data_IF_046332898760
#
_entry.id   IF_046332898760
#
_cell.length_a   1.000
_cell.length_b   1.000
_cell.length_c   1.000
_cell.angle_alpha   90.00
_cell.angle_beta   90.00
_cell.angle_gamma   90.00
#
_symmetry.space_group_name_H-M   'P 1'
#
loop_
_entity.id
_entity.type
_entity.pdbx_description
1 polymer ?
#
# COMPACT_ATOMS: atom_id res chain seq x y z
N UNK A 1 19.51 -14.17 3.89
CA UNK A 1 17.95 -15.22 4.42
C UNK A 1 17.38 -15.05 4.02
N UNK A 2 16.74 -15.12 2.94
CA UNK A 2 15.22 -14.93 2.06
C UNK A 2 14.38 -16.09 3.05
N UNK A 3 13.51 -15.18 3.84
CA UNK A 3 12.46 -16.48 4.28
C UNK A 3 11.41 -15.39 5.70
N UNK A 4 12.02 -14.43 5.98
CA UNK A 4 11.66 -13.69 7.13
C UNK A 4 9.96 -13.10 6.79
N UNK A 5 9.38 -13.29 7.85
CA UNK A 5 8.14 -11.85 7.61
C UNK A 5 8.43 -10.65 7.47
N UNK A 6 7.55 -10.20 6.60
CA UNK A 6 7.40 -8.25 6.97
C UNK A 6 7.37 -7.48 8.02
N UNK A 7 8.15 -7.16 8.64
CA UNK A 7 8.68 -6.18 10.27
C UNK A 7 7.29 -5.47 10.48
N UNK A 8 6.89 -5.75 10.72
CA UNK A 8 5.36 -5.09 11.25
C UNK A 8 5.07 -3.66 11.49
N UNK A 9 6.07 -3.07 12.41
CA UNK A 9 6.29 -2.11 13.00
C UNK A 9 6.61 -0.95 11.35
N UNK A 10 8.17 -1.44 10.98
CA UNK A 10 8.76 -0.72 10.01
C UNK A 10 8.19 -0.70 9.22
N UNK A 11 6.95 -1.69 8.57
CA UNK A 11 6.85 -1.83 7.28
C UNK A 11 5.53 -0.80 7.34
N UNK A 12 4.68 -0.71 8.57
CA UNK A 12 3.73 0.40 8.95
C UNK A 12 3.65 1.80 8.86
N UNK A 13 4.98 2.17 9.82
CA UNK A 13 5.34 3.67 10.25
C UNK A 13 6.36 3.66 8.57
N UNK A 14 7.28 3.19 8.01
CA UNK A 14 7.50 3.19 6.90
C UNK A 14 6.59 3.86 5.74
N UNK A 15 5.40 3.13 5.15
CA UNK A 15 4.60 3.50 4.38
C UNK A 15 3.34 4.54 4.88
N UNK A 16 3.24 4.77 5.84
CA UNK A 16 2.65 5.69 6.67
C UNK A 16 2.95 7.51 6.19
N UNK A 17 4.33 7.09 6.72
CA UNK A 17 5.40 8.04 6.17
C UNK A 17 5.28 8.77 4.53
N UNK A 18 5.57 7.38 4.07
CA UNK A 18 5.59 7.73 2.51
C UNK A 18 4.56 8.25 1.98
N UNK A 19 3.22 7.86 2.61
CA UNK A 19 2.01 7.94 1.86
C UNK A 19 1.54 9.58 2.51
N UNK A 20 1.73 10.25 4.15
CA UNK A 20 1.71 11.34 4.11
C UNK A 20 2.41 12.34 3.15
N UNK A 21 3.77 12.23 3.20
CA UNK A 21 4.90 12.61 1.99
C UNK A 21 4.01 12.56 0.93
N UNK A 22 3.59 11.67 0.10
CA UNK A 22 3.01 11.42 -0.94
C UNK A 22 1.93 12.59 -1.05
N UNK A 23 1.03 12.39 -0.14
CA UNK A 23 -0.05 13.32 -0.21
C UNK A 23 -0.06 14.80 -0.15
N UNK A 24 1.33 14.89 0.93
CA UNK A 24 1.91 16.41 1.00
C UNK A 24 2.59 16.71 -0.80
N UNK A 25 3.45 16.39 -1.23
CA UNK A 25 3.89 16.95 -2.16
C UNK A 25 3.27 16.87 -3.40
N UNK A 26 2.26 15.77 -3.47
CA UNK A 26 1.05 16.14 -4.88
C UNK A 26 -0.23 17.67 -4.15
N UNK A 27 -0.28 17.89 -2.78
CA UNK A 27 -1.01 18.58 -2.85
C UNK A 27 -0.06 19.76 -3.32
N UNK A 28 1.26 19.98 -2.86
CA UNK A 28 2.12 21.15 -3.63
C UNK A 28 2.11 21.27 -4.63
N UNK A 29 2.13 19.86 -5.79
CA UNK A 29 2.52 19.61 -7.17
C UNK A 29 0.79 20.16 -7.74
N UNK A 30 -0.15 19.74 -7.22
CA UNK A 30 -1.69 20.33 -7.86
C UNK A 30 -2.00 21.64 -7.08
N UNK A 31 -1.44 22.20 -6.26
CA UNK A 31 -1.38 23.97 -6.09
C UNK A 31 -0.11 24.58 -6.80
N UNK A 32 0.76 23.86 -7.49
CA UNK A 32 1.23 24.56 -8.32
C UNK A 32 1.03 24.84 -10.06
N UNK A 33 0.36 23.64 -10.11
CA UNK A 33 0.00 23.78 -12.00
C UNK A 33 -1.30 23.00 -11.56
N UNK A 34 -2.59 23.71 -12.55
CA UNK A 34 -3.92 23.34 -12.77
C UNK A 34 -3.72 22.06 -13.61
N UNK A 35 -2.46 21.55 -13.64
CA UNK A 35 -2.97 20.53 -14.64
C UNK A 35 -3.97 18.91 -14.14
N UNK A 36 -4.20 18.40 -15.03
CA UNK A 36 -5.27 17.67 -15.36
C UNK A 36 -4.73 15.84 -14.05
N UNK A 37 -5.41 15.34 -13.06
CA UNK A 37 -5.24 14.52 -12.53
C UNK A 37 -5.13 13.28 -12.99
N UNK A 38 -4.99 13.01 -14.68
CA UNK A 38 -4.85 11.89 -15.23
C UNK A 38 -3.48 11.86 -16.05
N UNK A 39 -2.36 11.79 -15.15
CA UNK A 39 -1.00 11.46 -16.30
C UNK A 39 0.08 11.15 -15.42
N UNK A 40 1.60 11.55 -15.20
CA UNK A 40 2.73 11.23 -14.90
C UNK A 40 2.63 11.61 -13.02
N UNK A 41 1.38 12.79 -13.05
CA UNK A 41 1.40 12.61 -11.40
C UNK A 41 0.46 11.40 -10.14
N UNK A 42 -0.44 10.76 -11.48
CA UNK A 42 -0.53 9.52 -10.75
C UNK A 42 -0.28 7.90 -10.27
N UNK A 43 1.21 8.06 -10.96
CA UNK A 43 2.05 7.54 -10.57
C UNK A 43 2.74 7.98 -9.63
N UNK A 44 2.92 8.57 -8.96
CA UNK A 44 3.23 9.05 -7.64
C UNK A 44 2.26 8.86 -6.44
N UNK A 45 0.83 8.94 -6.92
CA UNK A 45 -0.16 8.28 -6.53
C UNK A 45 0.17 6.61 -5.64
N UNK A 46 1.40 5.92 -6.38
CA UNK A 46 1.68 4.57 -6.21
C UNK A 46 2.65 4.35 -5.56
N UNK A 47 3.65 5.85 -5.18
CA UNK A 47 4.22 5.71 -4.76
C UNK A 47 4.69 4.64 -3.13
N UNK A 48 3.95 4.80 -2.18
CA UNK A 48 3.43 3.82 -1.01
C UNK A 48 3.88 2.73 -1.37
N UNK A 49 3.05 1.72 -2.44
CA UNK A 49 2.57 0.79 -3.31
C UNK A 49 4.14 -0.07 -3.73
N UNK A 50 5.00 0.90 -4.53
CA UNK A 50 5.80 0.88 -5.43
C UNK A 50 7.33 0.44 -4.02
N UNK A 51 7.20 1.32 -2.96
CA UNK A 51 8.11 1.02 -1.74
C UNK A 51 7.73 -0.13 -1.00
N UNK A 52 6.08 -0.43 -1.07
CA UNK A 52 6.54 -2.09 -0.41
C UNK A 52 6.49 -3.11 -1.09
N UNK A 53 6.36 -3.38 -2.51
CA UNK A 53 6.52 -4.21 -3.42
C UNK A 53 8.29 -4.15 -3.57
N UNK A 54 9.11 -3.27 -3.98
CA UNK A 54 10.31 -3.57 -3.64
C UNK A 54 10.79 -3.79 -2.73
N UNK A 55 10.84 -3.13 -1.59
CA UNK A 55 11.66 -3.11 -0.28
C UNK A 55 11.00 -4.91 0.11
N UNK A 56 9.55 -5.50 -0.21
CA UNK A 56 9.55 -7.02 0.09
C UNK A 56 10.27 -8.15 -0.89
N UNK A 57 10.18 -7.41 -2.42
CA UNK A 57 11.18 -8.22 -3.20
C UNK A 57 12.25 -8.95 -2.97
N UNK A 58 12.78 -7.61 -2.06
CA UNK A 58 14.29 -7.80 -1.57
C UNK A 58 14.60 -9.11 -0.13
N UNK A 59 13.62 -8.85 0.34
CA UNK A 59 13.54 -9.02 2.06
C UNK A 59 12.78 -10.59 2.41
N UNK A 60 11.70 -10.53 1.71
CA UNK A 60 10.44 -11.13 2.39
C UNK A 60 10.89 -12.57 0.95
N UNK A 61 10.65 -12.51 0.09
CA UNK A 61 10.63 -13.33 -0.87
C UNK A 61 9.44 -13.52 -1.54
N UNK A 62 9.57 -13.95 -2.74
CA UNK A 62 7.90 -14.11 -3.73
C UNK A 62 6.75 -14.95 -3.17
N UNK A 63 6.76 -15.99 -2.35
CA UNK A 63 6.07 -16.71 -2.05
C UNK A 63 5.18 -15.91 -1.04
N UNK A 64 5.39 -14.75 -0.45
CA UNK A 64 5.24 -14.12 0.96
C UNK A 64 4.60 -12.78 0.27
N UNK A 65 4.42 -12.62 -1.14
CA UNK A 65 4.34 -11.42 -1.59
C UNK A 65 2.63 -11.31 -2.06
N UNK A 66 1.83 -12.72 -2.04
CA UNK A 66 0.69 -12.96 -2.38
C UNK A 66 0.03 -11.83 -1.15
N UNK A 67 0.33 -11.87 0.04
CA UNK A 67 -0.31 -10.89 1.17
C UNK A 67 -0.84 -9.24 0.73
N UNK A 68 0.38 -9.10 -0.33
CA UNK A 68 -0.16 -7.95 -1.15
C UNK A 68 -1.79 -7.58 -1.84
N UNK A 69 -2.29 -8.85 -2.41
CA UNK A 69 -3.91 -9.14 -2.96
C UNK A 69 -4.61 -8.75 -1.93
N UNK A 70 -4.76 -9.57 -0.61
CA UNK A 70 -6.31 -8.95 0.03
C UNK A 70 -5.36 -7.98 1.41
N UNK A 71 -3.78 -7.10 1.35
CA UNK A 71 -3.44 -5.99 1.79
C UNK A 71 -3.94 -4.66 0.47
N UNK A 72 -3.90 -5.36 -0.53
CA UNK A 72 -4.59 -4.21 -1.55
C UNK A 72 -6.14 -3.85 -1.74
N UNK A 73 -6.66 -4.83 -1.40
CA UNK A 73 -8.21 -4.88 -1.25
C UNK A 73 -8.71 -4.13 0.13
N UNK A 74 -8.06 -4.51 1.09
CA UNK A 74 -8.53 -4.07 2.19
C UNK A 74 -8.15 -2.33 2.55
N UNK A 75 -6.62 -1.71 1.97
CA UNK A 75 -6.83 -0.84 2.00
C UNK A 75 -7.13 0.20 0.91
N UNK A 76 -7.91 -0.24 -0.18
CA UNK A 76 -9.12 0.34 -1.11
C UNK A 76 -10.01 0.25 -0.55
N UNK A 77 -10.52 -0.81 0.05
CA UNK A 77 -12.07 -0.25 0.79
C UNK A 77 -11.91 0.55 1.39
N UNK A 78 -11.01 0.92 2.70
CA UNK A 78 -11.01 1.62 3.65
C UNK A 78 -10.74 2.79 3.15
N UNK A 79 -9.69 2.86 2.07
CA UNK A 79 -9.93 4.78 1.69
C UNK A 79 -10.75 5.15 0.86
N UNK A 80 -11.78 4.30 0.76
CA UNK A 80 -13.40 4.41 -0.27
C UNK A 80 -14.32 5.22 0.68
N UNK A 81 -14.52 4.14 1.36
CA UNK A 81 -15.03 4.55 2.52
C UNK A 81 -15.16 5.71 3.55
N UNK A 82 -13.82 5.87 4.00
CA UNK A 82 -13.53 6.95 4.61
C UNK A 82 -13.16 7.92 3.74
N UNK A 83 -12.98 8.17 2.72
CA UNK A 83 -12.96 9.29 2.16
C UNK A 83 -14.83 9.68 1.53
N UNK A 84 -15.51 8.73 0.82
CA UNK A 84 -17.09 9.22 0.68
C UNK A 84 -17.67 9.21 2.27
N UNK A 85 -17.39 9.14 3.42
CA UNK A 85 -17.77 9.89 4.79
C UNK A 85 -17.10 10.76 5.06
N UNK A 86 -16.01 11.63 5.19
CA UNK A 86 -15.61 12.71 5.28
C UNK A 86 -15.67 13.64 4.46
N UNK A 87 -16.17 13.26 3.10
CA UNK A 87 -16.44 14.39 2.01
C UNK A 87 -17.96 14.55 1.92
N UNK A 88 -18.65 13.84 2.57
CA UNK A 88 -19.92 14.02 2.70
C UNK A 88 -20.69 15.53 2.99
N UNK A 89 -19.42 16.81 3.57
CA UNK A 89 -20.10 17.72 4.93
C UNK A 89 -18.91 18.96 4.26
N UNK A 90 -18.08 18.74 3.79
CA UNK A 90 -16.66 19.54 3.72
C UNK A 90 -15.83 19.77 2.23
N UNK A 91 -15.69 20.84 1.06
CA UNK A 91 -14.97 20.80 0.66
C UNK A 91 -13.74 21.19 -0.09
N UNK A 92 -12.97 21.12 1.49
CA UNK A 92 -11.39 21.10 2.53
C UNK A 92 -10.85 19.44 1.70
N UNK A 93 -9.93 20.28 1.32
CA UNK A 93 -8.59 18.86 0.64
C UNK A 93 -8.44 17.77 1.85
N UNK A 94 -8.26 18.35 3.47
CA UNK A 94 -7.95 17.17 4.16
C UNK A 94 -8.79 15.64 4.57
N UNK A 95 -10.14 15.42 3.86
CA UNK A 95 -10.31 14.17 3.65
C UNK A 95 -9.45 13.33 2.58
N UNK A 96 -9.33 13.80 1.59
CA UNK A 96 -8.68 13.12 0.77
C UNK A 96 -7.12 12.78 1.57
N UNK A 97 -6.58 13.11 2.50
CA UNK A 97 -5.29 13.33 3.13
C UNK A 97 -5.61 11.81 3.96
N UNK A 98 -6.21 12.24 5.07
CA UNK A 98 -6.78 11.61 6.13
C UNK A 98 -7.24 9.90 5.93
N UNK A 99 -7.84 9.77 4.36
CA UNK A 99 -8.41 8.88 3.59
C UNK A 99 -7.49 7.81 3.14
N UNK A 100 -6.24 8.64 2.32
CA UNK A 100 -5.13 8.12 1.69
C UNK A 100 -4.17 7.48 2.57
N UNK A 101 -4.20 8.42 3.67
CA UNK A 101 -2.88 8.27 4.45
C UNK A 101 -3.62 6.70 5.35
N UNK A 102 -4.75 6.62 5.83
CA UNK A 102 -5.40 5.46 6.58
C UNK A 102 -5.46 4.46 5.34
N UNK A 103 -5.82 4.75 4.45
CA UNK A 103 -5.80 3.07 3.25
C UNK A 103 -4.61 2.67 3.22
N UNK A 104 -2.96 3.45 2.91
CA UNK A 104 -2.37 2.08 2.95
C UNK A 104 -1.30 2.18 4.07
N UNK A 105 -2.22 2.67 5.09
CA UNK A 105 -1.90 2.36 6.32
C UNK A 105 -1.99 0.80 6.61
N UNK A 106 -3.54 0.79 6.29
CA UNK A 106 -4.04 -0.50 6.30
C UNK A 106 -3.73 -1.67 5.75
N UNK A 107 -3.28 -1.30 4.11
CA UNK A 107 -2.80 -1.95 3.13
C UNK A 107 -1.21 -2.86 4.03
N UNK A 108 -0.47 -1.77 4.77
CA UNK A 108 0.96 -2.26 5.07
C UNK A 108 1.24 -3.39 6.04
N UNK A 109 -0.17 -2.83 7.07
CA UNK A 109 -0.94 -3.76 8.11
C UNK A 109 -0.98 -5.41 7.81
N UNK A 110 -2.28 -5.50 6.79
CA UNK A 110 -2.39 -6.23 6.37
C UNK A 110 -1.76 -6.90 5.23
N UNK A 111 -0.85 -6.38 4.93
CA UNK A 111 0.35 -7.24 4.20
C UNK A 111 1.41 -7.42 5.43
N UNK A 112 1.51 -6.97 6.29
CA UNK A 112 2.76 -7.57 7.32
C UNK A 112 2.06 -9.07 8.10
N UNK A 113 0.58 -8.65 8.52
CA UNK A 113 -0.13 -9.87 8.83
C UNK A 113 -0.10 -11.58 7.76
N UNK A 114 -0.27 -10.76 6.62
CA UNK A 114 -1.03 -12.07 5.43
C UNK A 114 0.73 -12.51 5.05
N UNK A 115 1.59 -11.64 4.60
CA UNK A 115 3.24 -11.95 4.55
C UNK A 115 4.08 -13.04 5.50
N UNK A 116 2.96 -13.56 6.60
CA UNK A 116 3.81 -14.47 7.57
C UNK A 116 3.01 -15.89 7.25
N UNK A 117 2.08 -16.03 6.35
CA UNK A 117 1.81 -16.96 6.08
C UNK A 117 2.11 -16.95 4.54
N UNK A 118 3.67 -18.12 4.28
CA UNK A 118 3.78 -18.11 2.77
C UNK A 118 2.93 -19.19 2.13
N UNK A 119 2.23 -18.65 0.73
CA UNK A 119 2.09 -19.96 0.23
C UNK A 119 3.15 -21.07 0.00
N UNK A 120 1.83 -22.17 0.35
CA UNK A 120 2.60 -23.73 0.28
C UNK A 120 3.39 -23.59 -1.37
N UNK A 121 4.57 -23.76 -1.95
CA UNK A 121 4.36 -24.39 -3.08
C UNK A 121 3.86 -25.86 -2.73
N UNK A 122 2.94 -26.42 -3.75
CA UNK A 122 3.11 -27.73 -3.76
C UNK A 122 4.04 -28.23 -5.01
N UNK A 123 4.89 -28.53 -3.64
CA UNK A 123 5.97 -29.98 -4.40
C UNK A 123 4.69 -30.87 -5.09
N UNK A 124 5.16 -30.79 -6.44
CA UNK A 124 4.99 -31.76 -7.17
C UNK A 124 6.27 -32.96 -6.79
N UNK A 125 5.07 -33.80 -5.88
CA UNK A 125 6.22 -35.00 -5.19
C UNK A 125 6.46 -35.49 -6.62
N UNK A 126 7.69 -35.68 -6.90
CA UNK A 126 7.79 -36.72 -7.85
C UNK A 126 7.51 -37.99 -7.88
N UNK A 127 6.13 -38.28 -8.54
CA UNK A 127 5.53 -39.91 -8.53
C UNK A 127 6.98 -40.72 -9.33
N UNK A 128 7.90 -40.80 -8.82
CA UNK A 128 8.93 -42.05 -9.13
C UNK A 128 7.99 -42.89 -8.88
N UNK A 129 7.78 -43.70 -10.16
CA UNK A 129 7.30 -45.18 -10.05
C UNK A 129 8.16 -45.71 -11.25
#
# INVERSE_FOLDING_TARGET
MPGRPAPLLSTTVATALLAAVTVLGHHLWLSADGAPFFGGKGLVFLAPFAWIVLRSSKSIGANRLWGLVPAFGAGIVVFLSLFATLSSGWDEPWPLFVSYVTGWTVLAVVFALCSRRPLQRVSHRRLDV
#
